data_IF_058935477294
#
_entry.id   IF_058935477294
#
_cell.length_a   1.000
_cell.length_b   1.000
_cell.length_c   1.000
_cell.angle_alpha   90.00
_cell.angle_beta   90.00
_cell.angle_gamma   90.00
#
_symmetry.space_group_name_H-M   'P 1'
#
loop_
_entity.id
_entity.type
_entity.pdbx_description
1 polymer ?
#
# COMPACT_ATOMS: atom_id res chain seq x y z
N UNK A 1 24.07 -16.46 -32.58
CA UNK A 1 24.41 -15.18 -31.90
C UNK A 1 23.60 -14.66 -30.99
N UNK A 2 23.72 -14.08 -29.74
CA UNK A 2 22.90 -14.15 -28.67
C UNK A 2 21.35 -13.65 -28.84
N UNK A 3 20.72 -12.87 -29.73
CA UNK A 3 19.40 -12.95 -30.09
C UNK A 3 19.38 -13.64 -30.63
N UNK A 4 19.52 -14.33 -31.65
CA UNK A 4 19.11 -15.83 -32.00
C UNK A 4 18.78 -17.03 -31.17
N UNK A 5 19.63 -16.71 -30.21
CA UNK A 5 18.96 -17.98 -29.00
C UNK A 5 18.06 -17.33 -27.85
N UNK A 6 17.88 -16.30 -27.81
CA UNK A 6 16.78 -15.64 -27.03
C UNK A 6 15.57 -15.88 -28.01
N UNK A 7 15.66 -15.35 -29.10
CA UNK A 7 14.73 -15.64 -29.80
C UNK A 7 14.11 -17.42 -29.85
N UNK A 8 14.70 -18.58 -30.07
CA UNK A 8 14.55 -19.49 -30.13
C UNK A 8 14.26 -19.74 -28.68
N UNK A 9 14.68 -19.72 -27.61
CA UNK A 9 14.37 -20.11 -26.02
C UNK A 9 12.77 -19.74 -26.39
N UNK A 10 12.67 -18.10 -26.35
CA UNK A 10 11.72 -17.53 -26.16
C UNK A 10 10.30 -18.51 -27.05
N UNK A 11 10.61 -18.54 -28.04
CA UNK A 11 9.88 -19.52 -28.83
C UNK A 11 9.55 -21.12 -28.82
N UNK A 12 10.62 -21.86 -28.32
CA UNK A 12 10.03 -23.12 -27.75
C UNK A 12 10.13 -23.24 -26.23
N UNK A 13 10.17 -21.98 -25.51
CA UNK A 13 9.56 -22.00 -24.01
C UNK A 13 8.94 -21.25 -23.55
N UNK A 14 8.49 -20.48 -24.30
CA UNK A 14 7.65 -19.17 -24.02
C UNK A 14 6.16 -19.88 -23.48
N UNK A 15 5.95 -21.08 -24.01
CA UNK A 15 4.59 -21.57 -23.97
C UNK A 15 4.29 -21.86 -22.21
N UNK A 16 5.54 -22.61 -21.76
CA UNK A 16 6.09 -22.95 -20.58
C UNK A 16 6.21 -22.28 -19.48
N UNK A 17 6.96 -21.24 -19.92
CA UNK A 17 7.20 -20.20 -19.16
C UNK A 17 5.67 -19.51 -18.79
N UNK A 18 4.88 -19.19 -19.56
CA UNK A 18 3.35 -18.71 -19.81
C UNK A 18 2.52 -19.35 -18.58
N UNK A 19 2.77 -20.65 -18.91
CA UNK A 19 1.76 -21.87 -18.14
C UNK A 19 2.48 -21.39 -16.93
N UNK A 20 3.19 -21.32 -16.52
CA UNK A 20 4.49 -21.61 -15.13
C UNK A 20 3.96 -20.13 -14.44
N UNK A 21 4.01 -19.53 -15.19
CA UNK A 21 3.25 -17.88 -14.70
C UNK A 21 2.18 -17.72 -13.84
N UNK A 22 1.42 -18.45 -14.88
CA UNK A 22 -0.30 -18.25 -14.64
C UNK A 22 -0.53 -19.15 -13.63
N UNK A 23 0.29 -20.65 -13.50
CA UNK A 23 -0.22 -21.49 -12.19
C UNK A 23 0.22 -20.90 -11.15
N UNK A 24 1.87 -20.35 -11.35
CA UNK A 24 2.09 -19.25 -9.94
C UNK A 24 1.45 -18.45 -9.56
N UNK A 25 0.40 -17.70 -10.34
CA UNK A 25 -0.45 -16.49 -10.22
C UNK A 25 -1.52 -16.94 -9.32
N UNK A 26 -1.71 -18.16 -9.91
CA UNK A 26 -3.34 -18.90 -9.75
C UNK A 26 -2.77 -19.44 -8.28
N UNK A 27 -2.03 -20.27 -7.80
CA UNK A 27 -1.49 -20.64 -6.57
C UNK A 27 -1.12 -19.48 -5.73
N UNK A 28 -0.72 -18.04 -5.94
CA UNK A 28 -0.61 -17.07 -5.17
C UNK A 28 -2.21 -16.57 -4.97
N UNK A 29 -2.69 -16.41 -5.72
CA UNK A 29 -4.18 -15.83 -5.24
C UNK A 29 -5.15 -17.05 -4.55
N UNK A 30 -4.95 -18.35 -4.82
CA UNK A 30 -5.59 -19.71 -3.85
C UNK A 30 -4.91 -19.38 -2.21
N UNK A 31 -3.34 -19.14 -2.07
CA UNK A 31 -2.65 -18.56 -1.21
C UNK A 31 -3.25 -17.92 -0.10
N UNK A 32 -3.61 -16.62 -1.03
CA UNK A 32 -4.15 -15.63 -0.18
C UNK A 32 -6.14 -15.47 0.09
N UNK A 33 -6.20 -16.85 0.03
CA UNK A 33 -7.69 -16.82 0.24
C UNK A 33 -7.77 -17.24 1.69
N UNK A 34 -6.09 -17.81 2.13
CA UNK A 34 -6.37 -18.26 3.23
C UNK A 34 -6.10 -17.06 4.59
N UNK A 35 -6.98 -17.00 5.61
CA UNK A 35 -6.87 -15.67 6.04
C UNK A 35 -5.93 -15.43 6.72
N UNK A 36 -5.27 -16.46 7.36
CA UNK A 36 -4.03 -16.30 7.95
C UNK A 36 -2.50 -16.14 7.33
N UNK A 37 -2.55 -16.38 5.88
CA UNK A 37 -1.55 -15.85 5.08
C UNK A 37 -1.98 -14.55 4.69
N UNK A 38 -2.82 -14.39 4.45
CA UNK A 38 -3.47 -12.46 4.01
C UNK A 38 -3.18 -12.23 5.13
N UNK A 39 -3.44 -12.26 6.37
CA UNK A 39 -3.10 -11.49 7.31
C UNK A 39 -1.50 -11.04 7.78
N UNK A 40 -0.77 -12.26 7.22
CA UNK A 40 0.91 -12.31 7.32
C UNK A 40 1.06 -11.05 6.46
N UNK A 41 0.83 -11.43 4.94
CA UNK A 41 0.73 -10.78 3.94
C UNK A 41 0.83 -9.37 4.01
N UNK A 42 -0.57 -8.86 4.29
CA UNK A 42 -0.96 -7.54 4.63
C UNK A 42 0.04 -6.71 5.93
N UNK A 43 0.10 -7.36 6.23
CA UNK A 43 1.20 -7.43 7.76
C UNK A 43 2.23 -6.60 7.28
N UNK A 44 3.33 -7.57 6.41
CA UNK A 44 4.53 -7.36 5.70
C UNK A 44 4.58 -6.13 5.27
N UNK A 45 3.34 -5.99 4.25
CA UNK A 45 3.24 -4.76 3.28
C UNK A 45 3.23 -3.52 3.88
N UNK A 46 2.77 -3.80 4.92
CA UNK A 46 2.94 -2.42 6.52
C UNK A 46 4.29 -2.40 6.31
N UNK A 47 4.95 -2.70 7.05
CA UNK A 47 6.35 -2.91 7.51
C UNK A 47 7.29 -2.09 5.93
N UNK A 48 7.17 -3.08 4.64
CA UNK A 48 7.53 -2.33 3.34
C UNK A 48 7.80 -0.64 3.85
N UNK A 49 9.45 -0.31 3.61
CA UNK A 49 9.83 1.51 3.60
C UNK A 49 8.90 2.23 2.69
N UNK A 50 8.45 2.26 1.67
CA UNK A 50 7.66 3.16 1.17
C UNK A 50 6.74 3.02 1.00
N UNK A 51 5.68 1.31 0.53
CA UNK A 51 4.41 1.42 0.23
C UNK A 51 4.11 1.00 1.34
N UNK A 52 4.79 1.19 2.37
CA UNK A 52 3.62 0.45 3.93
C UNK A 52 3.60 1.65 4.46
N UNK A 53 4.34 3.01 4.59
CA UNK A 53 4.48 4.13 4.21
C UNK A 53 2.75 4.70 4.02
N UNK A 54 2.75 4.56 2.24
CA UNK A 54 2.14 4.75 2.05
C UNK A 54 0.35 4.09 2.19
N UNK A 55 0.20 3.04 2.29
CA UNK A 55 -0.79 2.12 3.08
C UNK A 55 -1.25 2.44 4.31
N UNK A 56 -0.14 2.44 5.30
CA UNK A 56 -0.42 3.20 6.61
C UNK A 56 -1.29 4.32 6.75
N UNK A 57 -0.53 5.46 5.35
CA UNK A 57 -1.62 6.85 5.28
C UNK A 57 -2.49 6.83 4.91
N UNK A 58 -3.24 5.76 3.99
CA UNK A 58 -3.80 5.75 3.56
C UNK A 58 -5.02 5.25 4.19
N UNK A 59 -4.92 4.11 5.34
CA UNK A 59 -5.61 3.84 5.56
C UNK A 59 -6.23 4.05 7.25
N UNK A 60 -4.84 4.92 7.69
CA UNK A 60 -5.01 6.06 8.83
C UNK A 60 -6.44 7.11 8.23
N UNK A 61 -6.39 7.70 7.34
CA UNK A 61 -6.91 8.81 6.76
C UNK A 61 -8.09 8.52 6.72
N UNK A 62 -8.60 7.23 5.64
CA UNK A 62 -10.11 6.54 5.44
C UNK A 62 -10.21 6.62 7.29
N UNK A 63 -9.86 5.71 7.99
CA UNK A 63 -10.30 5.57 9.34
C UNK A 63 -10.54 6.70 10.37
N UNK A 64 -9.70 7.46 10.47
CA UNK A 64 -9.98 8.97 10.94
C UNK A 64 -11.26 9.75 10.59
N UNK A 65 -11.18 9.74 9.22
CA UNK A 65 -12.08 10.47 8.67
C UNK A 65 -13.73 10.07 8.58
N UNK A 66 -13.95 8.64 8.60
CA UNK A 66 -14.77 7.63 8.99
C UNK A 66 -15.29 7.93 10.10
N UNK A 67 -14.45 8.12 10.93
CA UNK A 67 -14.65 8.25 12.78
C UNK A 67 -15.06 9.28 13.01
N UNK A 68 -14.64 10.91 12.20
CA UNK A 68 -14.62 11.59 12.67
C UNK A 68 -16.43 12.13 12.34
N UNK A 69 -16.41 11.58 11.03
CA UNK A 69 -18.10 11.44 10.36
C UNK A 69 -19.24 11.42 11.06
N UNK A 70 -19.29 9.69 11.43
CA UNK A 70 -19.62 9.04 12.22
C UNK A 70 -20.29 9.50 13.52
N UNK A 71 -19.06 10.00 14.45
CA UNK A 71 -18.86 10.79 15.62
C UNK A 71 -19.65 12.28 15.71
N UNK A 72 -18.93 12.65 14.81
CA UNK A 72 -19.52 14.18 14.32
C UNK A 72 -21.48 14.04 13.94
N UNK A 73 -22.08 12.83 13.30
CA UNK A 73 -23.08 12.57 13.41
C UNK A 73 -24.20 11.72 14.56
N UNK A 74 -23.09 12.03 15.84
CA UNK A 74 -24.23 11.55 17.20
C UNK A 74 -24.03 10.25 17.01
N UNK A 75 -23.40 9.45 16.02
CA UNK A 75 -23.74 7.49 15.98
C UNK A 75 -22.27 7.01 16.85
N UNK A 76 -22.96 6.13 18.42
CA UNK A 76 -21.73 5.54 19.60
C UNK A 76 -20.64 5.14 18.64
N UNK A 77 -19.78 5.69 19.65
CA UNK A 77 -18.41 5.26 19.61
C UNK A 77 -18.09 4.00 18.94
N UNK A 78 -18.84 2.90 19.69
CA UNK A 78 -18.35 1.42 19.32
C UNK A 78 -18.89 0.92 17.80
N UNK A 79 -20.18 1.59 17.65
CA UNK A 79 -20.54 1.89 16.08
C UNK A 79 -19.96 2.47 15.15
N UNK A 80 -19.87 3.60 15.47
CA UNK A 80 -18.13 4.60 14.83
C UNK A 80 -16.89 4.03 14.74
N UNK A 81 -16.50 3.31 15.36
CA UNK A 81 -15.38 2.08 15.48
C UNK A 81 -15.69 1.08 14.39
N UNK A 82 -16.96 0.33 14.48
CA UNK A 82 -16.76 -0.72 13.36
C UNK A 82 -17.24 -0.35 11.97
N UNK A 83 -17.67 0.43 12.11
CA UNK A 83 -17.89 1.73 10.36
C UNK A 83 -16.75 1.85 10.07
N UNK A 84 -15.69 2.98 11.11
CA UNK A 84 -14.40 2.91 10.67
C UNK A 84 -13.58 1.86 10.37
N UNK A 85 -13.59 0.63 10.51
CA UNK A 85 -12.94 -0.60 10.26
C UNK A 85 -12.75 -0.89 9.08
N UNK A 86 -14.64 -0.94 8.69
CA UNK A 86 -15.07 -1.66 7.60
C UNK A 86 -14.63 -0.60 5.87
N UNK A 87 -14.27 0.11 6.60
CA UNK A 87 -13.93 1.33 5.34
C UNK A 87 -11.95 1.18 5.36
N UNK A 88 -11.57 0.58 6.06
CA UNK A 88 -10.28 0.18 5.53
C UNK A 88 -9.99 -1.41 4.55
N UNK A 89 -9.16 -1.40 4.16
CA UNK A 89 -8.38 -1.91 2.92
C UNK A 89 -7.18 -3.46 3.03
N UNK A 90 -6.92 -2.63 4.31
CA UNK A 90 -5.75 -3.92 5.00
C UNK A 90 -6.56 -4.50 5.90
N UNK A 91 -6.29 -6.17 5.98
CA UNK A 91 -6.86 -6.91 6.86
C UNK A 91 -5.96 -6.49 8.37
N UNK A 92 -4.75 -6.58 8.08
CA UNK A 92 -3.49 -6.31 9.70
C UNK A 92 -4.67 -5.09 9.74
N UNK A 93 -4.72 -3.40 9.69
CA UNK A 93 -5.04 -2.38 10.18
C UNK A 93 -6.83 -2.94 10.99
N UNK A 94 -7.59 -3.77 9.94
CA UNK A 94 -8.87 -3.91 10.41
C UNK A 94 -8.95 -4.95 11.62
N UNK A 95 -7.98 -5.99 11.90
CA UNK A 95 -7.20 -6.39 13.03
C UNK A 95 -7.01 -5.53 14.73
N UNK A 96 -6.44 -4.91 13.82
CA UNK A 96 -6.01 -4.02 15.03
C UNK A 96 -7.18 -2.75 15.31
N UNK A 97 -8.01 -2.32 14.73
CA UNK A 97 -9.09 -1.68 14.69
C UNK A 97 -10.13 -2.44 15.81
N UNK A 98 -10.34 -3.81 15.25
CA UNK A 98 -10.93 -4.80 16.03
C UNK A 98 -10.55 -4.93 17.70
N UNK A 99 -9.21 -4.72 17.83
CA UNK A 99 -8.73 -4.97 19.14
C UNK A 99 -9.15 -3.95 20.06
N UNK A 100 -8.66 -2.76 19.22
CA UNK A 100 -9.01 -1.60 20.33
C UNK A 100 -10.82 -1.45 20.33
N UNK A 101 -11.50 -2.06 19.80
CA UNK A 101 -12.72 -1.43 19.73
C UNK A 101 -13.13 -2.48 20.94
N UNK A 102 -12.68 -3.60 20.70
CA UNK A 102 -12.73 -4.29 22.36
C UNK A 102 -12.22 -4.10 23.48
N UNK A 103 -11.36 -3.76 23.77
CA UNK A 103 -10.56 -3.02 24.72
C UNK A 103 -11.28 -1.60 25.41
N UNK A 104 -12.09 -0.90 23.86
CA UNK A 104 -13.11 0.35 24.28
C UNK A 104 -14.53 -0.27 25.06
N UNK A 105 -14.84 -1.17 24.54
CA UNK A 105 -15.63 -1.93 24.85
C UNK A 105 -15.83 -2.37 26.61
N UNK A 106 -14.59 -2.70 26.97
CA UNK A 106 -14.32 -2.75 28.58
C UNK A 106 -13.92 -1.77 29.02
N UNK A 107 -13.55 -0.19 28.25
CA UNK A 107 -13.89 0.44 29.56
C UNK A 107 -12.65 1.17 29.23
N UNK A 108 -11.92 0.94 28.25
CA UNK A 108 -10.70 1.39 27.88
C UNK A 108 -10.86 3.15 27.25
N UNK A 109 -10.09 3.86 27.40
CA UNK A 109 -9.95 5.36 26.38
C UNK A 109 -9.78 4.70 25.00
N UNK A 110 -10.46 5.20 24.20
CA UNK A 110 -9.80 5.32 22.55
C UNK A 110 -8.16 5.77 22.51
N UNK A 111 -7.72 6.57 22.90
CA UNK A 111 -6.66 7.19 22.96
C UNK A 111 -5.66 5.93 23.18
N UNK A 112 -5.89 4.68 24.48
CA UNK A 112 -5.04 4.33 24.91
C UNK A 112 -5.00 2.77 24.01
N UNK A 113 -6.61 2.83 23.38
CA UNK A 113 -6.55 1.40 23.06
C UNK A 113 -6.07 1.39 21.38
N UNK A 114 -6.17 2.52 20.68
CA UNK A 114 -5.13 2.74 19.56
C UNK A 114 -3.80 3.54 19.84
N UNK A 115 -3.50 3.58 21.08
CA UNK A 115 -1.62 3.77 21.19
C UNK A 115 -1.04 2.57 21.03
N UNK A 116 -1.71 1.73 21.63
CA UNK A 116 -1.64 0.21 22.06
C UNK A 116 -1.29 -0.27 20.54
N UNK A 117 -1.44 0.31 19.53
CA UNK A 117 -1.38 -0.25 18.30
C UNK A 117 -0.61 -0.09 17.63
N UNK A 118 0.39 -0.78 16.45
CA UNK A 118 2.07 -0.82 16.10
C UNK A 118 1.53 0.75 14.90
N UNK A 119 0.50 0.66 14.16
CA UNK A 119 0.42 1.16 12.79
C UNK A 119 -0.29 2.47 12.69
N UNK A 120 -0.87 3.04 13.80
CA UNK A 120 -1.67 4.31 14.19
C UNK A 120 -0.42 5.86 14.35
N UNK A 121 -0.65 6.36 13.61
CA UNK A 121 0.23 7.40 13.95
C UNK A 121 0.41 8.43 14.98
N UNK A 122 1.18 9.08 15.86
CA UNK A 122 1.15 9.29 17.39
C UNK A 122 0.38 10.49 17.01
N UNK A 123 0.18 11.21 16.48
CA UNK A 123 -0.25 12.44 16.25
C UNK A 123 -2.09 12.38 16.18
N UNK A 124 -2.36 11.02 15.41
CA UNK A 124 -3.86 10.43 15.52
C UNK A 124 -4.59 10.66 16.92
N UNK A 125 -3.59 9.66 17.77
CA UNK A 125 -3.32 8.98 19.20
C UNK A 125 -3.59 10.30 20.46
N UNK A 126 -2.96 11.34 19.66
CA UNK A 126 -2.67 12.93 20.69
C UNK A 126 -3.76 13.34 20.55
N UNK A 127 -4.08 13.89 19.33
CA UNK A 127 -6.09 14.51 19.31
C UNK A 127 -6.96 14.02 19.57
N UNK A 128 -6.98 12.75 19.30
CA UNK A 128 -7.88 11.76 19.99
C UNK A 128 -8.30 11.61 21.46
N UNK A 129 -6.83 11.78 22.27
CA UNK A 129 -6.71 11.95 23.80
C UNK A 129 -7.52 13.17 24.32
N UNK A 130 -6.67 14.64 23.40
CA UNK A 130 -7.12 15.65 23.42
C UNK A 130 -8.23 15.67 23.84
N UNK A 131 -9.41 15.07 22.87
CA UNK A 131 -11.00 14.95 22.21
C UNK A 131 -11.52 14.48 23.41
N UNK A 132 -10.93 13.31 23.97
CA UNK A 132 -11.29 12.79 24.98
C UNK A 132 -11.27 13.50 26.82
N UNK A 133 -10.47 13.92 26.67
CA UNK A 133 -9.93 15.02 27.63
C UNK A 133 -11.25 16.29 27.90
N UNK A 134 -11.23 16.78 26.63
CA UNK A 134 -11.91 17.93 26.49
C UNK A 134 -13.48 17.81 26.17
N UNK A 135 -13.91 16.63 25.93
CA UNK A 135 -15.49 16.46 25.29
C UNK A 135 -15.59 16.44 24.29
N UNK A 136 -14.30 17.43 23.19
CA UNK A 136 -14.78 17.58 21.60
C UNK A 136 -14.10 16.65 20.76
N UNK A 137 -14.55 15.49 20.97
CA UNK A 137 -13.94 14.40 20.27
C UNK A 137 -14.13 14.22 18.67
N UNK A 138 -15.69 14.47 18.53
CA UNK A 138 -15.34 14.87 16.41
C UNK A 138 -14.95 15.83 16.76
N UNK A 139 -14.92 17.41 16.58
CA UNK A 139 -13.54 18.20 16.14
C UNK A 139 -12.76 17.80 16.20
N UNK A 140 -11.71 17.00 17.28
CA UNK A 140 -10.74 16.85 17.41
C UNK A 140 -10.29 15.75 16.62
N UNK A 141 -11.45 14.74 15.98
CA UNK A 141 -10.58 13.92 15.02
C UNK A 141 -11.40 14.38 13.62
N UNK A 142 -11.66 15.36 13.03
CA UNK A 142 -11.78 15.80 11.74
C UNK A 142 -10.62 16.47 11.85
N UNK A 143 -9.87 17.30 12.88
CA UNK A 143 -8.43 17.74 12.87
C UNK A 143 -7.38 16.71 12.29
N UNK A 144 -7.46 15.73 12.74
CA UNK A 144 -7.10 14.10 13.36
C UNK A 144 -6.93 14.08 11.38
N UNK A 145 -8.05 14.09 10.68
CA UNK A 145 -8.52 13.38 9.50
C UNK A 145 -7.80 14.62 8.45
N UNK A 146 -8.22 15.54 8.92
CA UNK A 146 -7.53 16.62 7.26
C UNK A 146 -6.08 16.67 7.83
N UNK A 147 -5.36 16.27 8.90
CA UNK A 147 -4.04 15.99 9.05
C UNK A 147 -3.71 14.71 8.21
N UNK A 148 -4.06 13.70 8.56
CA UNK A 148 -3.87 12.76 7.48
C UNK A 148 -4.31 12.75 6.41
N UNK A 149 -5.11 13.45 5.75
CA UNK A 149 -5.30 13.63 3.85
C UNK A 149 -3.97 14.36 3.99
N UNK A 150 -3.59 15.51 4.20
CA UNK A 150 -2.87 16.04 3.74
C UNK A 150 -1.11 15.50 4.17
N UNK A 151 -0.97 14.26 4.97
CA UNK A 151 0.11 14.01 4.21
C UNK A 151 0.09 12.89 3.74
N UNK A 152 -1.32 12.39 3.56
CA UNK A 152 -1.30 11.41 2.23
C UNK A 152 -1.11 11.97 0.90
N UNK A 153 -1.78 13.14 0.59
CA UNK A 153 -1.75 14.45 -0.65
C UNK A 153 -0.05 14.29 -0.81
N UNK A 154 0.30 14.52 0.09
CA UNK A 154 1.91 14.86 0.27
C UNK A 154 2.92 13.61 -0.11
N UNK A 155 2.39 12.89 0.28
CA UNK A 155 2.92 11.38 0.10
C UNK A 155 2.49 11.33 -1.06
N UNK A 156 1.17 11.08 -2.29
CA UNK A 156 0.81 10.62 -3.39
C UNK A 156 2.20 11.59 -4.06
N UNK A 157 1.85 13.47 -3.76
CA UNK A 157 2.53 13.67 -4.89
C UNK A 157 4.13 13.74 -4.71
N UNK A 158 4.21 13.19 -4.08
CA UNK A 158 5.95 12.90 -3.99
C UNK A 158 6.01 11.83 -4.82
N UNK A 159 5.54 10.35 -4.56
CA UNK A 159 5.12 9.47 -5.20
C UNK A 159 5.14 9.42 -7.08
N UNK A 160 4.19 10.75 -7.04
CA UNK A 160 4.07 10.89 -8.59
C UNK A 160 5.14 11.97 -9.30
N UNK A 161 6.02 12.79 -8.43
CA UNK A 161 6.64 13.20 -8.82
C UNK A 161 8.45 12.48 -9.36
N UNK A 162 8.12 10.95 -8.38
CA UNK A 162 9.46 10.60 -9.13
C UNK A 162 8.97 9.56 -10.17
N UNK A 163 7.98 9.36 -10.20
CA UNK A 163 7.31 8.85 -11.91
C UNK A 163 8.09 9.43 -13.16
N UNK A 164 8.21 10.78 -13.12
CA UNK A 164 8.82 11.50 -14.32
C UNK A 164 9.78 11.16 -14.45
N UNK A 165 11.21 11.47 -13.73
CA UNK A 165 12.41 10.64 -14.08
C UNK A 165 12.39 9.37 -14.25
N UNK A 166 11.67 8.20 -13.80
CA UNK A 166 12.00 7.04 -13.62
C UNK A 166 11.23 6.76 -15.29
N UNK A 167 9.97 7.31 -15.48
CA UNK A 167 9.92 7.15 -17.25
C UNK A 167 10.81 8.00 -18.32
N UNK A 168 11.38 8.62 -17.75
CA UNK A 168 12.65 9.00 -18.55
C UNK A 168 14.07 8.15 -18.53
N UNK A 169 14.16 7.83 -17.77
CA UNK A 169 15.49 6.57 -17.68
C UNK A 169 14.97 5.20 -18.28
N UNK A 170 13.48 4.79 -17.96
CA UNK A 170 13.10 3.54 -18.96
C UNK A 170 12.98 4.18 -20.14
N UNK A 171 12.70 5.13 -20.68
CA UNK A 171 13.01 5.42 -22.31
C UNK A 171 13.86 5.79 -22.93
N UNK A 172 14.95 6.26 -22.26
CA UNK A 172 16.12 6.34 -22.68
C UNK A 172 16.73 4.88 -22.87
N UNK A 173 16.56 3.55 -21.63
CA UNK A 173 17.02 2.35 -21.92
C UNK A 173 16.61 1.60 -22.88
N UNK A 174 14.85 1.95 -23.28
CA UNK A 174 14.66 1.01 -24.73
C UNK A 174 14.98 2.20 -25.59
N UNK A 175 15.36 3.26 -26.00
CA UNK A 175 16.31 3.94 -27.02
C UNK A 175 17.36 2.66 -27.18
N UNK A 176 18.39 2.97 -25.96
CA UNK A 176 19.70 2.23 -26.03
C UNK A 176 19.38 0.77 -26.40
N UNK A 177 18.66 0.24 -26.48
CA UNK A 177 18.75 -1.22 -26.60
C UNK A 177 18.14 -1.24 -28.06
N UNK A 178 17.17 -0.73 -28.49
CA UNK A 178 17.01 -0.14 -30.38
C UNK A 178 18.12 0.11 -30.79
N UNK A 179 19.30 0.99 -30.02
CA UNK A 179 20.28 1.03 -30.54
C UNK A 179 21.49 0.50 -31.15
N UNK A 180 21.43 -0.31 -29.39
CA UNK A 180 22.15 -1.37 -30.16
C UNK A 180 21.65 -2.65 -30.70
N UNK A 181 20.49 -3.10 -31.04
CA UNK A 181 20.14 -4.04 -31.67
C UNK A 181 20.04 -3.35 -33.44
N UNK A 182 20.25 -2.30 -33.43
CA UNK A 182 20.47 -1.56 -35.15
C UNK A 182 21.95 -2.00 -35.09
N UNK A 183 22.74 -1.40 -33.99
CA UNK A 183 24.22 -1.54 -34.18
C UNK A 183 24.93 -3.08 -34.44
N UNK A 184 24.52 -4.09 -33.40
CA UNK A 184 24.90 -5.04 -33.50
C UNK A 184 25.16 -5.81 -34.77
N UNK A 185 24.27 -6.13 -35.58
CA UNK A 185 23.83 -6.65 -37.33
C UNK A 185 25.29 -5.80 -37.98
N UNK A 186 25.40 -4.91 -38.01
CA UNK A 186 25.88 -4.17 -38.51
C UNK A 186 27.19 -3.92 -38.32
N UNK A 187 27.93 -4.08 -37.09
CA UNK A 187 29.36 -4.83 -36.70
C UNK A 187 29.93 -5.67 -37.07
N UNK A 188 28.95 -7.01 -37.11
CA UNK A 188 28.98 -8.82 -37.26
C UNK A 188 29.31 -8.72 -38.53
N UNK A 189 28.51 -7.96 -39.55
CA UNK A 189 28.63 -7.75 -41.13
C UNK A 189 30.32 -7.03 -41.65
N UNK A 190 30.68 -6.33 -40.80
CA UNK A 190 31.77 -5.70 -41.18
C UNK A 190 33.29 -6.34 -40.58
N UNK A 191 33.15 -6.94 -39.75
CA UNK A 191 33.86 -8.48 -39.20
C UNK A 191 34.49 -9.27 -40.32
N UNK A 192 33.29 -9.29 -41.14
CA UNK A 192 33.03 -10.66 -41.53
C UNK A 192 33.54 -10.44 -43.31
N UNK A 193 33.75 -8.76 -43.26
CA UNK A 193 34.66 -8.45 -45.06
C UNK A 193 35.80 -8.49 -44.76
N UNK A 194 36.51 -8.28 -43.53
CA UNK A 194 37.76 -8.18 -42.97
C UNK A 194 38.38 -9.57 -43.43
#
# INVERSE_FOLDING_TARGET
TMMLAVSDFTRAYGIYVALILIALWIAWRRALRNPALKLRWHAWLLDAPVYGKFERSLNTARFASTLAITTGSGVPILRALDTSRDTLSNVAMKTLVEDATASVREGASLARALSAQKYFPPMLVHMIRAGEITGELPAMLERAADSQQADLERRALTIAGLLEPVLILAMGLVVLLIVLAVLMPIIEINQLVR
#
